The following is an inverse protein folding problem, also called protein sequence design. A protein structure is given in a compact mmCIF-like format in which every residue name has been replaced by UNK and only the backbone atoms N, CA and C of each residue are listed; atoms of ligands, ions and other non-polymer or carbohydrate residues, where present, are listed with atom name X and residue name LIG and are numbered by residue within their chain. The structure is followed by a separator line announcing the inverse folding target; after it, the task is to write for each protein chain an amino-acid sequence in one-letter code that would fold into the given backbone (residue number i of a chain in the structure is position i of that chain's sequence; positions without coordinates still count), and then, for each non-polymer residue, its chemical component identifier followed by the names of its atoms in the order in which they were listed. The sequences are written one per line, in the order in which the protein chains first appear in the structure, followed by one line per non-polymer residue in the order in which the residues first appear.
data_IF_475110402515
#
_entry.id   IF_475110402515
#
_cell.length_a   1.000
_cell.length_b   1.000
_cell.length_c   1.000
_cell.angle_alpha   90.00
_cell.angle_beta   90.00
_cell.angle_gamma   90.00
#
_symmetry.space_group_name_H-M   'P 1'
#
loop_
_entity.id
_entity.type
_entity.pdbx_description
1 polymer ?
#
# COMPACT_ATOMS: atom_id res chain seq x y z
N UNK A 1 34.78 -13.10 -0.76
CA UNK A 1 33.99 -13.31 0.13
C UNK A 1 32.31 -13.07 -0.65
N UNK A 2 31.89 -13.58 -1.61
CA UNK A 2 30.88 -13.33 -2.21
C UNK A 2 29.37 -13.52 -1.18
N UNK A 3 29.00 -12.48 -1.18
CA UNK A 3 27.48 -12.54 -0.15
C UNK A 3 26.50 -12.43 -1.07
N UNK A 4 26.14 -14.07 -1.39
CA UNK A 4 25.25 -14.77 -2.12
C UNK A 4 24.14 -13.71 -1.86
N UNK A 5 23.72 -12.77 -2.48
CA UNK A 5 22.29 -12.04 -2.97
C UNK A 5 21.38 -13.27 -2.97
N UNK A 6 20.39 -13.49 -2.19
CA UNK A 6 19.18 -14.16 -1.97
C UNK A 6 18.43 -13.92 -3.73
N UNK A 7 18.99 -14.60 -4.47
CA UNK A 7 17.74 -14.07 -5.45
C UNK A 7 16.42 -14.40 -5.04
N UNK A 8 15.39 -13.27 -5.37
CA UNK A 8 14.16 -13.10 -5.32
C UNK A 8 13.70 -14.37 -6.30
N UNK A 9 12.66 -15.35 -5.78
CA UNK A 9 12.11 -16.11 -7.03
C UNK A 9 10.89 -15.31 -7.69
N UNK A 10 10.54 -15.96 -8.62
CA UNK A 10 9.58 -15.31 -9.41
C UNK A 10 8.33 -14.60 -8.84
N UNK A 11 7.70 -15.76 -7.71
CA UNK A 11 6.41 -15.32 -7.04
C UNK A 11 6.88 -14.13 -6.13
N UNK A 12 7.82 -14.18 -5.64
CA UNK A 12 9.01 -13.02 -4.70
C UNK A 12 8.25 -11.84 -6.19
N UNK A 13 8.49 -11.45 -6.77
CA UNK A 13 8.55 -10.48 -7.84
C UNK A 13 6.89 -10.12 -8.26
N UNK A 14 6.36 -10.91 -7.51
CA UNK A 14 4.69 -10.52 -7.80
C UNK A 14 4.25 -9.64 -7.30
N UNK A 15 4.95 -9.15 -5.77
CA UNK A 15 4.22 -8.60 -4.70
C UNK A 15 5.43 -7.34 -4.00
N UNK A 16 5.25 -6.63 -3.72
CA UNK A 16 5.79 -5.29 -3.26
C UNK A 16 5.55 -4.40 -1.78
N UNK A 17 6.21 -4.77 -1.44
CA UNK A 17 5.74 -4.21 0.39
C UNK A 17 6.33 -2.65 0.40
N UNK A 18 5.89 -1.56 0.34
CA UNK A 18 6.19 -0.37 1.11
C UNK A 18 6.20 0.38 2.20
N UNK A 19 7.47 1.15 2.53
CA UNK A 19 7.53 0.65 3.97
C UNK A 19 5.99 2.35 4.12
N UNK A 20 5.57 1.83 6.29
CA UNK A 20 4.47 2.70 5.95
C UNK A 20 4.35 4.08 6.08
N UNK A 21 5.87 4.56 5.90
CA UNK A 21 6.51 6.39 6.30
C UNK A 21 5.33 6.53 4.41
N UNK A 22 5.70 5.66 3.30
CA UNK A 22 4.90 6.36 2.19
C UNK A 22 3.16 6.78 2.56
N UNK A 23 2.98 5.78 2.94
CA UNK A 23 1.32 6.10 3.26
C UNK A 23 1.08 7.38 4.43
N UNK A 24 1.76 7.65 5.31
CA UNK A 24 2.21 8.69 6.44
C UNK A 24 1.91 9.87 5.32
N UNK A 25 2.85 10.09 4.21
CA UNK A 25 3.31 11.33 3.72
C UNK A 25 1.84 11.20 2.21
N UNK A 26 1.66 10.36 2.20
CA UNK A 26 0.17 10.29 1.38
C UNK A 26 -0.66 11.53 1.51
N UNK A 27 -1.00 10.52 2.71
CA UNK A 27 -2.27 10.82 3.72
C UNK A 27 -1.94 12.38 4.06
N UNK A 28 -1.12 13.12 4.40
CA UNK A 28 -0.46 13.96 5.17
C UNK A 28 -0.61 15.16 3.73
N UNK A 29 -1.21 14.55 2.42
CA UNK A 29 -1.05 15.34 1.60
C UNK A 29 0.33 15.91 0.81
N UNK A 30 1.40 15.61 1.46
CA UNK A 30 2.84 15.80 0.65
C UNK A 30 3.29 15.25 -0.76
N UNK A 31 4.36 16.07 -1.51
CA UNK A 31 4.29 15.58 -2.50
C UNK A 31 5.42 14.57 -2.23
N UNK A 32 5.14 13.01 -2.45
CA UNK A 32 5.65 11.41 -2.21
C UNK A 32 6.46 11.94 -2.96
N UNK A 33 6.92 12.14 -4.68
CA UNK A 33 8.06 11.93 -5.44
C UNK A 33 8.86 12.86 -5.39
N UNK A 34 9.15 13.72 -4.07
CA UNK A 34 10.06 14.93 -4.08
C UNK A 34 10.62 14.13 -2.80
N UNK A 35 10.37 13.13 -2.10
CA UNK A 35 10.81 12.53 -0.71
C UNK A 35 11.70 11.74 -0.70
N UNK A 36 13.13 11.99 -0.55
CA UNK A 36 14.22 10.94 -0.72
C UNK A 36 14.24 9.45 -0.12
N UNK A 37 13.74 9.48 1.23
CA UNK A 37 13.03 8.12 2.18
C UNK A 37 12.24 7.36 0.99
N UNK A 38 11.32 7.89 0.60
CA UNK A 38 10.14 7.63 -0.58
C UNK A 38 10.57 6.87 -1.62
N UNK A 39 11.43 7.87 -2.70
CA UNK A 39 12.33 7.36 -4.03
C UNK A 39 13.06 6.12 -3.80
N UNK A 40 13.77 5.93 -2.83
CA UNK A 40 14.36 4.87 -2.47
C UNK A 40 13.36 3.59 -2.06
N UNK A 41 12.72 3.89 -2.20
CA UNK A 41 11.60 2.45 -2.06
C UNK A 41 10.88 1.91 -3.19
N UNK A 42 11.15 2.95 -4.53
CA UNK A 42 10.69 2.56 -5.83
C UNK A 42 12.04 2.47 -6.29
N UNK A 43 13.02 3.41 -6.59
CA UNK A 43 14.06 3.09 -7.56
C UNK A 43 15.40 2.70 -6.78
N UNK A 44 15.33 2.82 -5.44
CA UNK A 44 16.72 2.43 -4.81
C UNK A 44 17.57 1.34 -5.19
N UNK A 45 18.73 1.20 -4.93
CA UNK A 45 19.72 0.12 -4.88
C UNK A 45 19.10 -0.84 -4.74
N UNK A 46 18.36 -0.85 -2.86
CA UNK A 46 17.86 -2.24 -2.84
C UNK A 46 16.72 -2.72 -3.16
N UNK A 47 16.10 -1.77 -4.47
CA UNK A 47 14.72 -2.44 -4.85
C UNK A 47 15.22 -3.40 -5.67
N UNK A 48 14.25 -4.64 -5.57
CA UNK A 48 15.09 -6.16 -6.57
C UNK A 48 13.72 -6.31 -7.41
N UNK A 49 13.02 -5.52 -7.05
CA UNK A 49 11.60 -5.53 -8.57
C UNK A 49 11.05 -4.39 -8.82
N UNK A 50 10.82 -3.99 -10.30
CA UNK A 50 10.25 -3.24 -10.74
C UNK A 50 8.87 -3.06 -10.23
N UNK A 51 8.23 -2.04 -9.95
CA UNK A 51 6.39 -1.98 -9.61
C UNK A 51 6.02 -2.24 -10.81
N UNK A 52 6.65 -1.72 -11.91
CA UNK A 52 5.81 -1.79 -13.11
C UNK A 52 5.71 -3.41 -13.46
N UNK A 53 6.32 -4.34 -13.09
CA UNK A 53 6.04 -5.82 -13.36
C UNK A 53 5.15 -6.27 -11.90
N UNK A 54 4.93 -5.75 -10.79
CA UNK A 54 4.23 -6.07 -9.46
C UNK A 54 3.03 -6.48 -9.72
N UNK A 55 2.00 -7.25 -9.43
CA UNK A 55 0.55 -7.18 -9.26
C UNK A 55 0.19 -6.79 -8.21
N UNK A 56 0.50 -7.33 -7.14
CA UNK A 56 0.21 -7.00 -5.80
C UNK A 56 0.98 -6.05 -5.25
N UNK A 57 0.71 -4.62 -4.96
CA UNK A 57 1.18 -3.62 -4.25
C UNK A 57 0.69 -3.51 -2.80
N UNK A 58 1.34 -3.51 -1.77
CA UNK A 58 0.87 -3.66 0.13
C UNK A 58 1.61 -2.51 0.44
N UNK A 59 0.75 -1.86 1.11
CA UNK A 59 1.31 -0.59 1.67
C UNK A 59 0.68 -0.25 2.97
N UNK A 60 1.58 -0.73 4.25
CA UNK A 60 0.95 -0.68 6.01
C UNK A 60 0.50 0.58 6.15
N UNK A 61 -0.33 1.09 6.85
CA UNK A 61 -0.54 2.28 7.52
C UNK A 61 -0.54 2.20 9.03
N UNK A 62 -0.30 3.57 9.48
CA UNK A 62 -0.22 3.90 10.93
C UNK A 62 -1.56 4.61 11.22
N UNK A 63 -2.66 4.61 11.29
CA UNK A 63 -3.87 5.54 11.35
C UNK A 63 -4.30 5.75 13.08
N UNK A 64 -4.76 6.22 13.57
CA UNK A 64 -5.37 6.68 14.53
C UNK A 64 -6.07 5.83 15.91
N UNK A 65 -6.31 4.73 15.47
CA UNK A 65 -7.27 3.42 16.15
C UNK A 65 -5.98 2.30 16.05
N UNK A 66 -4.58 2.56 14.98
CA UNK A 66 -3.75 1.41 15.16
C UNK A 66 -3.50 1.16 13.37
N UNK A 67 -2.47 0.19 13.32
CA UNK A 67 -2.11 -0.69 11.95
C UNK A 67 -3.47 -0.88 11.02
N UNK A 68 -3.54 -0.43 9.84
CA UNK A 68 -4.23 -1.18 8.48
C UNK A 68 -2.82 -1.16 7.47
N UNK A 69 -3.59 -1.88 6.50
CA UNK A 69 -2.92 -2.51 4.97
C UNK A 69 -3.57 -2.36 3.84
N UNK A 70 -3.04 -1.42 2.93
CA UNK A 70 -3.74 -1.34 2.01
C UNK A 70 -3.06 -2.03 0.88
N UNK A 71 -4.30 -3.05 -0.03
CA UNK A 71 -3.65 -3.68 -1.08
C UNK A 71 -4.23 -3.50 -2.43
N UNK A 72 -3.16 -3.44 -3.25
CA UNK A 72 -3.77 -2.68 -4.72
C UNK A 72 -3.13 -4.09 -5.58
N UNK A 73 -4.56 -4.43 -6.36
CA UNK A 73 -4.20 -5.52 -6.72
C UNK A 73 -4.32 -4.85 -8.76
N UNK A 74 -3.24 -4.68 -9.31
CA UNK A 74 -3.01 -3.68 -10.51
C UNK A 74 -3.68 -4.24 -11.64
N UNK A 75 -3.70 -5.74 -11.83
CA UNK A 75 -4.50 -6.74 -12.62
C UNK A 75 -6.41 -6.31 -12.21
N UNK A 76 -6.33 -6.80 -11.60
CA UNK A 76 -7.95 -6.68 -10.99
C UNK A 76 -8.50 -5.04 -10.54
N UNK A 77 -7.46 -4.32 -10.66
CA UNK A 77 -8.41 -2.92 -10.40
C UNK A 77 -8.88 -3.10 -8.89
N UNK A 78 -8.18 -3.17 -8.05
CA UNK A 78 -9.03 -3.26 -6.55
C UNK A 78 -7.80 -3.14 -5.59
N UNK A 79 -8.37 -2.09 -5.19
CA UNK A 79 -7.86 -1.73 -3.88
C UNK A 79 -8.57 -2.60 -2.24
N UNK A 80 -7.75 -3.12 -1.67
CA UNK A 80 -8.86 -4.16 -0.98
C UNK A 80 -8.15 -2.93 0.58
N UNK A 81 -8.71 -2.85 1.26
CA UNK A 81 -7.93 -1.66 2.64
C UNK A 81 -8.72 -2.96 4.00
N UNK A 82 -7.81 -3.54 4.36
CA UNK A 82 -7.54 -4.76 5.33
C UNK A 82 -6.52 -3.89 7.02
N UNK A 83 -8.83 -3.70 7.50
CA UNK A 83 -8.63 -2.82 8.60
C UNK A 83 -8.94 -4.04 9.92
N UNK A 84 -7.82 -3.87 10.71
CA UNK A 84 -8.39 -5.14 11.98
C UNK A 84 -9.80 -4.77 12.44
N UNK A 85 -10.04 -3.38 12.86
CA UNK A 85 -11.13 -3.03 13.42
C UNK A 85 -12.51 -3.07 12.52
N UNK A 86 -12.42 -3.63 11.17
CA UNK A 86 -13.56 -3.23 10.27
C UNK A 86 -14.68 -4.08 10.64
N UNK A 87 -14.53 -5.23 11.73
CA UNK A 87 -15.81 -5.72 12.37
C UNK A 87 -16.62 -5.11 13.17
N UNK A 88 -16.45 -4.12 13.50
CA UNK A 88 -17.31 -3.13 14.15
C UNK A 88 -18.49 -2.58 13.08
N UNK A 89 -18.80 -2.98 12.03
CA UNK A 89 -19.48 -3.09 10.92
C UNK A 89 -20.20 -1.39 11.09
N UNK A 90 -21.08 -0.88 12.53
CA UNK A 90 -21.40 0.41 12.69
C UNK A 90 -21.02 1.42 12.47
N UNK A 91 -19.53 1.55 12.69
CA UNK A 91 -18.86 2.55 12.44
C UNK A 91 -18.29 3.26 10.37
N UNK A 92 -19.30 2.93 10.12
CA UNK A 92 -19.48 4.46 8.79
C UNK A 92 -18.64 5.13 8.93
N UNK A 93 -18.19 6.52 9.68
CA UNK A 93 -17.66 7.71 9.41
C UNK A 93 -16.14 6.96 9.74
N UNK A 94 -15.57 5.57 10.57
CA UNK A 94 -14.43 5.47 9.79
C UNK A 94 -14.01 4.34 8.81
N UNK A 95 -15.15 4.04 8.23
CA UNK A 95 -15.21 3.08 6.52
C UNK A 95 -14.80 4.53 5.38
N UNK A 96 -15.67 5.48 6.09
CA UNK A 96 -15.55 6.72 4.78
C UNK A 96 -14.23 7.39 5.31
N UNK A 97 -13.46 7.15 6.15
CA UNK A 97 -11.98 7.97 6.79
C UNK A 97 -11.26 7.11 5.55
N UNK A 98 -11.67 6.25 6.02
CA UNK A 98 -10.00 4.73 5.36
C UNK A 98 -10.62 4.94 3.73
N UNK A 99 -11.73 5.10 3.52
CA UNK A 99 -12.04 5.02 1.85
C UNK A 99 -11.51 6.19 1.09
N UNK A 100 -11.12 7.33 1.98
CA UNK A 100 -11.24 8.67 1.46
C UNK A 100 -9.01 8.79 1.32
N UNK A 101 -8.52 7.74 2.50
CA UNK A 101 -7.42 7.81 2.86
C UNK A 101 -6.57 6.39 1.83
N UNK A 102 -7.51 5.79 1.12
CA UNK A 102 -7.00 5.13 0.46
C UNK A 102 -6.85 5.69 -1.02
N UNK A 103 -7.80 7.07 -1.54
CA UNK A 103 -7.69 7.49 -2.54
C UNK A 103 -6.40 8.18 -2.30
N UNK A 104 -6.11 9.07 -1.22
CA UNK A 104 -5.05 9.85 -1.26
C UNK A 104 -3.84 8.57 -1.90
N UNK A 105 -3.40 7.75 -0.88
CA UNK A 105 -2.58 6.85 -0.98
C UNK A 105 -2.27 6.30 -2.68
N UNK A 106 -3.58 6.28 -3.32
CA UNK A 106 -3.01 5.88 -4.32
C UNK A 106 -3.10 6.79 -5.56
N UNK A 107 -3.45 7.79 -5.19
CA UNK A 107 -3.21 8.98 -6.42
C UNK A 107 -1.68 9.42 -5.63
N UNK A 108 -0.83 9.31 -4.54
CA UNK A 108 0.27 8.86 -4.69
C UNK A 108 1.16 8.24 -5.15
N UNK A 109 0.80 7.00 -5.43
CA UNK A 109 1.25 5.84 -5.76
C UNK A 109 1.42 5.78 -7.11
N UNK A 110 0.33 6.55 -7.64
CA UNK A 110 0.51 6.59 -9.48
C UNK A 110 1.17 7.55 -9.33
N UNK A 111 1.15 8.99 -8.77
CA UNK A 111 1.99 10.15 -8.97
C UNK A 111 3.53 9.47 -8.87
N UNK A 112 4.11 8.56 -8.07
CA UNK A 112 5.31 8.01 -8.33
C UNK A 112 5.82 7.04 -9.38
N UNK A 113 4.61 6.35 -9.60
CA UNK A 113 4.52 5.12 -10.86
C UNK A 113 4.98 6.18 -11.94
N UNK A 114 4.22 7.28 -12.39
CA UNK A 114 4.06 7.78 -13.44
C UNK A 114 5.52 8.38 -13.77
N UNK A 115 5.49 9.22 -12.45
CA UNK A 115 6.93 9.69 -12.49
C UNK A 115 8.73 8.95 -12.44
N UNK A 116 8.72 7.87 -12.19
CA UNK A 116 9.39 7.17 -12.09
C UNK A 116 9.81 6.23 -13.05
N UNK A 117 9.11 5.86 -13.61
CA UNK A 117 8.62 4.67 -14.16
C UNK A 117 7.73 5.14 -16.07
N UNK A 118 8.72 4.57 -17.11
CA UNK A 118 7.86 4.86 -18.51
C UNK A 118 7.25 4.22 -19.44
N UNK A 119 6.95 3.09 -18.58
CA UNK A 119 6.76 1.77 -19.09
C UNK A 119 5.91 1.23 -18.33
N UNK A 120 4.75 1.62 -17.17
CA UNK A 120 4.00 1.19 -16.71
C UNK A 120 2.68 1.04 -17.55
N UNK A 121 1.79 -0.15 -17.29
CA UNK A 121 0.48 -0.48 -18.17
C UNK A 121 -0.49 -0.35 -17.12
N UNK A 122 -0.78 -0.15 -16.08
CA UNK A 122 -1.78 0.24 -15.26
C UNK A 122 -2.45 1.12 -15.32
N UNK A 123 -3.96 1.47 -15.50
CA UNK A 123 -4.55 2.68 -15.16
C UNK A 123 -4.97 3.14 -13.85
N UNK A 124 -4.94 4.82 -13.80
CA UNK A 124 -4.92 4.66 -12.57
C UNK A 124 -6.45 5.10 -12.34
N UNK A 125 -7.20 4.93 -12.78
CA UNK A 125 -8.51 4.89 -13.21
C UNK A 125 -9.46 3.95 -13.07
N UNK A 126 -11.06 3.75 -12.98
CA UNK A 126 -11.75 2.76 -12.48
C UNK A 126 -11.43 1.61 -11.64
N UNK A 127 -10.93 2.00 -10.44
CA UNK A 127 -10.54 0.87 -9.40
C UNK A 127 -11.74 1.18 -8.68
N UNK A 128 -11.81 -0.01 -8.08
CA UNK A 128 -13.25 -0.50 -6.83
C UNK A 128 -12.05 -0.84 -5.80
N UNK A 129 -12.75 -0.35 -4.35
CA UNK A 129 -12.47 -0.50 -3.06
C UNK A 129 -13.09 -1.59 -2.31
N UNK A 130 -13.00 -2.66 -1.17
CA UNK A 130 -13.60 -3.40 -0.93
C UNK A 130 -12.73 -3.27 0.85
N UNK A 131 -13.51 -3.38 1.83
CA UNK A 131 -13.03 -3.41 2.88
C UNK A 131 -13.69 -4.89 3.71
N UNK A 132 -12.88 -5.61 3.21
CA UNK A 132 -13.07 -7.22 3.51
C UNK A 132 -13.32 -7.75 5.39
N UNK A 133 -13.91 -8.55 6.38
CA UNK A 133 -14.13 -8.86 7.32
C UNK A 133 -12.68 -9.94 7.83
N UNK A 134 -11.61 -9.10 8.38
CA UNK A 134 -10.84 -9.89 8.68
C UNK A 134 -10.68 -10.93 9.78
N UNK A 135 -11.64 -10.56 10.60
CA UNK A 135 -11.62 -11.70 11.81
C UNK A 135 -12.91 -11.13 12.65
N UNK A 136 -13.97 -11.97 13.05
CA UNK A 136 -14.96 -11.51 13.81
C UNK A 136 -14.47 -11.33 15.58
N UNK A 137 -13.09 -11.55 15.97
CA UNK A 137 -12.91 -11.06 17.15
C UNK A 137 -12.49 -9.95 17.30
N UNK A 138 -13.11 -8.94 18.48
CA UNK A 138 -12.35 -8.13 19.30
C UNK A 138 -10.85 -7.68 19.43
N UNK A 139 -9.93 -7.26 18.24
CA UNK A 139 -8.72 -6.75 19.01
C UNK A 139 -8.84 -5.82 20.07
N UNK A 140 -8.86 -5.77 21.68
CA UNK A 140 -8.56 -4.62 22.29
C UNK A 140 -6.85 -4.37 22.54
N UNK A 141 -7.04 -2.88 22.46
CA UNK A 141 -5.37 -2.53 22.79
C UNK A 141 -5.20 -3.34 23.94
N UNK A 142 -5.61 -3.52 24.84
CA UNK A 142 -5.63 -4.41 26.24
C UNK A 142 -6.03 -5.20 26.43
N UNK A 143 -5.59 -6.98 26.04
CA UNK A 143 -5.83 -7.89 26.44
C UNK A 143 -4.91 -8.26 27.18
N UNK A 144 -4.62 -7.83 28.50
CA UNK A 144 -3.75 -8.70 29.78
C UNK A 144 -5.08 -9.76 30.34
#
# INVERSE_FOLDING_TARGET
MESHAHRASPDELYRLLLEPDFACHAIAGENTTRIMSIQRQFIGNEVKCNIANCRMVTIPAVMQHGWCCFNWDMMAHVITIMDPMAYQTEDTTRKTCLMYEADKIHDALFDCIEEFFTEWHCSRHSWTKKTPLLSTTTFTRYAC
#
